data_IF_652763293050
#
_entry.id   IF_652763293050
#
_cell.length_a   1.000
_cell.length_b   1.000
_cell.length_c   1.000
_cell.angle_alpha   90.00
_cell.angle_beta   90.00
_cell.angle_gamma   90.00
#
_symmetry.space_group_name_H-M   'P 1'
#
loop_
_entity.id
_entity.type
_entity.pdbx_description
1 polymer ?
#
# COMPACT_ATOMS: atom_id res chain seq x y z
N UNK A 1 27.76 -10.36 -9.18
CA UNK A 1 27.74 -9.17 -8.40
C UNK A 1 28.19 -9.67 -7.16
N UNK A 2 28.28 -8.74 -5.83
CA UNK A 2 28.72 -8.93 -4.54
C UNK A 2 27.45 -9.40 -4.22
N UNK A 3 25.95 -9.50 -4.53
CA UNK A 3 25.36 -9.82 -3.98
C UNK A 3 24.40 -8.52 -3.07
N UNK A 4 25.26 -7.35 -2.81
CA UNK A 4 25.02 -6.13 -1.51
C UNK A 4 23.42 -5.86 -1.60
N UNK A 5 23.19 -6.12 -3.21
CA UNK A 5 21.61 -5.01 -3.59
C UNK A 5 20.52 -5.32 -2.40
N UNK A 6 20.01 -4.34 -1.84
CA UNK A 6 18.86 -4.09 -0.91
C UNK A 6 19.59 -4.47 0.50
N UNK A 7 20.72 -4.53 1.07
CA UNK A 7 21.01 -5.35 2.06
C UNK A 7 21.45 -4.02 3.15
N UNK A 8 20.67 -2.68 3.27
CA UNK A 8 21.58 -1.35 3.69
C UNK A 8 20.86 -2.03 5.38
N UNK A 9 21.63 -1.69 6.23
CA UNK A 9 21.26 -1.97 7.49
C UNK A 9 20.09 -1.43 8.11
N UNK A 10 20.20 0.41 7.82
CA UNK A 10 19.33 1.27 8.57
C UNK A 10 17.83 1.17 7.99
N UNK A 11 17.52 0.97 6.50
CA UNK A 11 16.50 1.31 5.75
C UNK A 11 15.62 0.03 6.56
N UNK A 12 16.39 -1.17 6.17
CA UNK A 12 15.84 -2.88 6.44
C UNK A 12 15.18 -2.66 7.78
N UNK A 13 16.06 -2.59 8.90
CA UNK A 13 16.04 -2.43 10.32
C UNK A 13 15.00 -1.79 10.45
N UNK A 14 14.93 -0.43 10.51
CA UNK A 14 14.14 0.42 10.54
C UNK A 14 12.37 0.65 9.83
N UNK A 15 12.18 -0.29 8.59
CA UNK A 15 11.01 -0.52 8.03
C UNK A 15 10.79 -1.71 8.30
N UNK A 16 11.48 -2.78 8.80
CA UNK A 16 10.84 -4.32 9.18
C UNK A 16 10.01 -3.86 10.63
N UNK A 17 10.88 -2.99 11.73
CA UNK A 17 10.43 -2.28 13.36
C UNK A 17 9.29 -2.07 13.09
N UNK A 18 9.11 -0.98 11.95
CA UNK A 18 7.70 -0.08 11.94
C UNK A 18 6.52 -0.87 11.36
N UNK A 19 6.90 -2.25 10.23
CA UNK A 19 5.95 -3.22 10.14
C UNK A 19 5.52 -4.02 11.53
N UNK A 20 6.16 -4.46 12.20
CA UNK A 20 6.37 -5.12 13.32
C UNK A 20 5.16 -4.77 14.16
N UNK A 21 5.74 -3.22 14.15
CA UNK A 21 4.97 -2.59 15.66
C UNK A 21 3.66 -2.38 15.02
N UNK A 22 3.12 -2.10 13.52
CA UNK A 22 1.87 -2.12 12.95
C UNK A 22 0.92 -2.95 12.92
N UNK A 23 1.92 -3.97 12.78
CA UNK A 23 1.17 -5.46 13.34
C UNK A 23 0.54 -5.71 14.87
N UNK A 24 1.26 -5.70 15.81
CA UNK A 24 1.71 -5.19 16.87
C UNK A 24 0.29 -4.70 17.45
N UNK A 25 0.10 -3.54 16.81
CA UNK A 25 -1.01 -2.16 16.78
C UNK A 25 -2.45 -2.37 15.71
N UNK A 26 -2.39 -3.20 15.39
CA UNK A 26 -3.36 -3.45 14.66
C UNK A 26 -3.67 -2.42 13.61
N UNK A 27 -3.04 -1.93 13.25
CA UNK A 27 -2.97 -0.59 11.99
C UNK A 27 -2.30 -1.40 10.50
N UNK A 28 -2.53 -1.30 9.83
CA UNK A 28 -2.32 -1.05 8.14
C UNK A 28 -0.59 -0.79 7.84
N UNK A 29 0.01 -1.26 6.99
CA UNK A 29 1.27 -0.74 6.96
C UNK A 29 1.62 0.56 6.34
N UNK A 30 0.12 0.74 5.49
CA UNK A 30 0.59 2.36 5.38
C UNK A 30 0.39 3.24 6.56
N UNK A 31 -0.36 3.27 7.14
CA UNK A 31 -0.79 4.16 8.61
C UNK A 31 0.36 3.84 9.43
N UNK A 32 1.04 2.37 9.70
CA UNK A 32 2.05 2.02 10.55
C UNK A 32 3.39 3.07 10.26
N UNK A 33 4.11 2.84 8.67
CA UNK A 33 5.07 3.77 8.22
C UNK A 33 4.61 4.72 8.07
N UNK A 34 3.25 5.40 7.89
CA UNK A 34 3.22 7.23 7.85
C UNK A 34 4.12 7.47 9.77
N UNK A 35 3.21 6.89 10.38
CA UNK A 35 3.31 7.11 11.79
C UNK A 35 4.65 6.90 12.35
N UNK A 36 5.15 6.23 11.71
CA UNK A 36 7.00 5.80 12.12
C UNK A 36 7.57 7.10 11.64
N UNK A 37 7.84 7.47 10.20
CA UNK A 37 8.35 8.38 9.89
C UNK A 37 8.11 10.05 10.25
N UNK A 38 6.56 10.43 10.71
CA UNK A 38 6.01 11.37 11.53
C UNK A 38 6.48 11.30 12.74
N UNK A 39 6.47 10.47 13.52
CA UNK A 39 7.27 9.81 14.92
C UNK A 39 9.06 10.21 15.20
N UNK A 40 9.52 9.85 13.97
CA UNK A 40 11.22 9.85 13.63
C UNK A 40 11.87 10.76 14.61
N UNK A 41 11.78 12.08 14.60
CA UNK A 41 12.13 12.77 15.74
C UNK A 41 12.32 12.33 17.02
N UNK A 42 10.90 12.29 17.65
CA UNK A 42 10.41 11.58 19.12
C UNK A 42 11.66 10.55 19.34
N UNK A 43 11.75 9.32 18.05
CA UNK A 43 12.60 8.13 18.09
C UNK A 43 13.69 8.72 17.82
N UNK A 44 14.46 9.80 17.94
CA UNK A 44 16.02 9.80 18.01
C UNK A 44 16.54 9.46 16.21
N UNK A 45 15.42 9.88 15.85
CA UNK A 45 15.79 9.24 14.03
C UNK A 45 15.85 10.56 12.96
N UNK A 46 16.78 11.09 12.85
CA UNK A 46 16.77 12.17 11.27
C UNK A 46 15.99 12.39 10.11
N UNK A 47 14.94 12.06 10.04
CA UNK A 47 14.77 12.45 8.43
C UNK A 47 14.64 13.50 7.68
N UNK A 48 15.68 13.68 7.36
CA UNK A 48 16.75 14.73 6.50
C UNK A 48 15.32 15.50 5.76
N UNK A 49 14.52 14.35 5.29
CA UNK A 49 13.77 14.89 4.21
C UNK A 49 12.26 14.75 4.77
N UNK A 50 12.18 14.36 6.03
CA UNK A 50 10.52 14.22 6.41
C UNK A 50 9.51 15.53 6.09
N UNK A 51 9.56 17.14 5.97
CA UNK A 51 8.60 17.98 5.14
C UNK A 51 7.85 17.55 3.57
N UNK A 52 9.28 16.40 2.92
CA UNK A 52 8.48 16.14 1.85
C UNK A 52 8.19 14.35 1.99
N UNK A 53 7.69 13.96 2.57
CA UNK A 53 7.22 12.95 3.19
C UNK A 53 5.79 12.22 3.06
N UNK A 54 4.98 11.84 1.96
CA UNK A 54 3.74 11.93 1.34
C UNK A 54 3.60 11.00 2.68
N UNK A 55 3.90 10.10 2.92
CA UNK A 55 2.88 9.26 4.17
C UNK A 55 3.11 10.10 5.50
N UNK A 56 3.90 10.70 5.83
CA UNK A 56 3.91 11.63 7.44
C UNK A 56 3.31 12.63 7.33
N UNK A 57 2.54 13.12 5.74
CA UNK A 57 1.81 14.30 5.96
C UNK A 57 -0.02 13.30 5.39
N UNK A 58 0.10 12.31 4.95
CA UNK A 58 -1.16 11.84 5.06
C UNK A 58 -1.46 11.11 6.48
N UNK A 59 -0.29 10.80 7.33
CA UNK A 59 -0.67 10.42 8.33
C UNK A 59 -1.15 11.62 9.22
N UNK A 60 -0.45 12.88 9.07
CA UNK A 60 -0.89 13.83 10.05
C UNK A 60 -2.36 14.36 9.71
N UNK A 61 -2.11 14.41 8.23
CA UNK A 61 -3.66 14.71 7.68
C UNK A 61 -5.06 13.88 7.84
N UNK A 62 -4.73 13.20 8.33
CA UNK A 62 -5.85 11.34 8.50
C UNK A 62 -6.39 10.86 6.94
N UNK A 63 -5.33 11.41 6.17
CA UNK A 63 -5.82 10.54 5.07
C UNK A 63 -5.45 9.15 5.09
N UNK A 64 -6.34 8.06 4.20
CA UNK A 64 -5.78 6.76 4.55
C UNK A 64 -4.72 6.75 3.57
N UNK A 65 -3.51 5.76 3.73
CA UNK A 65 -2.82 5.33 3.17
C UNK A 65 -2.87 3.54 3.03
N UNK A 66 -3.09 2.93 1.76
CA UNK A 66 -2.97 1.34 1.97
C UNK A 66 -2.01 0.59 1.23
N UNK A 67 -0.85 -0.33 1.79
CA UNK A 67 -0.18 -0.60 0.63
C UNK A 67 0.28 -2.00 1.04
N UNK A 68 0.12 -2.62 -0.29
CA UNK A 68 -0.09 -3.93 -0.94
C UNK A 68 0.98 -4.76 -1.30
N UNK A 69 1.65 -4.96 -0.29
CA UNK A 69 2.70 -5.78 -0.92
C UNK A 69 2.82 -7.14 -1.34
N UNK A 70 3.81 -7.20 -2.41
CA UNK A 70 4.19 -7.90 -3.59
C UNK A 70 5.49 -8.47 -2.75
N UNK A 71 5.53 -9.83 -1.73
CA UNK A 71 6.83 -10.58 -1.13
C UNK A 71 7.87 -10.57 -2.37
N UNK A 72 9.19 -9.95 -2.12
CA UNK A 72 10.32 -10.44 -2.79
C UNK A 72 10.10 -8.91 -4.24
N UNK A 73 9.56 -8.38 -3.69
CA UNK A 73 9.79 -7.10 -4.90
C UNK A 73 10.39 -6.30 -4.11
N UNK A 74 10.27 -5.94 -2.85
CA UNK A 74 10.96 -4.69 -2.11
C UNK A 74 11.83 -5.16 -1.58
N UNK A 75 13.02 -4.45 -1.52
CA UNK A 75 14.48 -4.62 -0.58
C UNK A 75 14.48 -5.51 0.78
N UNK A 76 13.38 -4.48 1.41
CA UNK A 76 13.51 -4.87 2.98
C UNK A 76 12.98 -6.50 3.56
N UNK A 77 12.34 -6.90 2.30
CA UNK A 77 11.99 -8.69 2.38
C UNK A 77 13.11 -9.53 2.71
N UNK A 78 14.22 -9.55 1.97
CA UNK A 78 15.33 -10.16 2.33
C UNK A 78 16.19 -9.98 3.64
N UNK A 79 15.85 -9.20 4.37
CA UNK A 79 16.48 -8.56 5.13
C UNK A 79 16.08 -9.55 6.37
N UNK A 80 17.00 -9.70 7.12
CA UNK A 80 16.62 -10.87 8.68
C UNK A 80 15.76 -10.52 9.67
N UNK A 81 15.51 -9.04 9.58
CA UNK A 81 14.02 -8.83 10.50
C UNK A 81 12.76 -9.14 9.88
N UNK A 82 12.40 -9.03 8.69
CA UNK A 82 11.45 -9.19 7.76
C UNK A 82 10.67 -10.16 8.22
N UNK A 83 9.33 -10.24 8.89
CA UNK A 83 8.47 -10.98 9.34
C UNK A 83 7.32 -11.33 8.31
N UNK A 84 7.04 -12.58 7.79
CA UNK A 84 6.32 -12.87 6.50
C UNK A 84 5.22 -12.38 7.30
N UNK A 85 4.96 -12.80 8.94
CA UNK A 85 3.79 -12.67 9.86
C UNK A 85 3.34 -11.09 9.46
N UNK A 86 4.07 -10.87 9.86
CA UNK A 86 3.43 -8.95 10.13
C UNK A 86 3.69 -8.08 8.74
N UNK A 87 4.47 -8.43 7.82
CA UNK A 87 4.09 -8.43 6.36
C UNK A 87 2.51 -8.45 5.94
N UNK A 88 2.38 -9.99 5.92
CA UNK A 88 1.06 -10.21 5.87
C UNK A 88 -0.44 -9.96 6.59
N UNK A 89 -0.02 -10.19 7.81
CA UNK A 89 -1.49 -9.16 8.71
C UNK A 89 -1.48 -7.51 8.49
N UNK A 90 -0.47 -6.88 8.00
CA UNK A 90 -0.60 -5.66 8.30
C UNK A 90 -0.68 -5.15 6.63
N UNK A 91 -0.82 -5.85 5.60
CA UNK A 91 -0.45 -5.67 4.40
C UNK A 91 -2.52 -6.25 3.87
N UNK A 92 -2.43 -7.08 4.81
CA UNK A 92 -4.27 -7.41 4.59
C UNK A 92 -5.10 -6.81 5.30
N UNK A 93 -4.73 -6.31 6.62
CA UNK A 93 -5.55 -4.92 7.15
C UNK A 93 -5.56 -3.86 6.03
N UNK A 94 -4.52 -3.36 5.16
CA UNK A 94 -4.84 -2.47 4.16
C UNK A 94 -4.98 -2.73 3.14
N UNK A 95 -5.75 -4.17 2.84
CA UNK A 95 -6.83 -4.42 2.21
C UNK A 95 -8.19 -4.61 2.18
N UNK A 96 -8.00 -4.73 3.65
CA UNK A 96 -9.65 -4.51 3.86
C UNK A 96 -10.18 -3.14 4.14
N UNK A 97 -9.54 -2.43 4.33
CA UNK A 97 -9.05 -0.70 4.33
C UNK A 97 -9.41 -0.10 3.03
N UNK A 98 -9.17 -0.79 1.51
CA UNK A 98 -9.09 -0.49 0.63
C UNK A 98 -10.45 -0.89 -0.12
N UNK A 99 -10.86 -2.23 0.85
CA UNK A 99 -12.37 -2.48 -0.21
C UNK A 99 -13.13 -1.56 0.51
N UNK A 100 -13.00 -1.18 1.74
CA UNK A 100 -13.81 0.22 2.40
C UNK A 100 -14.07 1.43 2.00
N UNK A 101 -12.75 1.79 1.24
CA UNK A 101 -12.74 3.06 0.65
C UNK A 101 -13.19 2.97 -1.20
N UNK A 102 -12.67 1.65 -1.43
CA UNK A 102 -12.84 1.54 -3.06
C UNK A 102 -15.09 1.48 -3.17
N UNK A 103 -15.74 0.74 -1.84
CA UNK A 103 -17.26 1.32 -2.18
C UNK A 103 -17.53 2.33 -2.30
N UNK A 104 -16.68 3.46 -1.51
CA UNK A 104 -17.11 5.00 -1.95
C UNK A 104 -16.95 5.61 -3.28
N UNK A 105 -16.33 4.82 -4.37
CA UNK A 105 -16.19 4.93 -5.72
C UNK A 105 -18.13 4.87 -5.78
N UNK A 106 -18.85 4.14 -5.69
CA UNK A 106 -20.72 4.14 -5.66
C UNK A 106 -20.95 5.50 -6.87
N UNK A 107 -21.59 5.51 -7.88
CA UNK A 107 -22.66 7.25 -8.12
C UNK A 107 -21.42 8.29 -7.73
N UNK A 108 -20.43 7.90 -9.22
CA UNK A 108 -19.49 9.10 -9.48
C UNK A 108 -17.90 9.33 -9.25
N UNK A 109 -17.54 8.19 -8.22
CA UNK A 109 -16.17 7.82 -7.91
C UNK A 109 -15.11 7.77 -9.11
N UNK A 110 -13.72 8.08 -8.66
CA UNK A 110 -12.75 8.32 -9.75
C UNK A 110 -11.81 7.26 -9.13
N UNK A 111 -11.14 6.11 -9.93
CA UNK A 111 -10.37 5.56 -9.52
C UNK A 111 -9.14 5.51 -10.54
N UNK A 112 -8.10 5.64 -9.92
CA UNK A 112 -6.81 6.03 -11.01
C UNK A 112 -5.62 5.38 -11.02
N UNK A 113 -5.35 4.38 -11.80
CA UNK A 113 -4.37 3.09 -11.83
C UNK A 113 -2.76 3.83 -12.34
N UNK A 114 -2.18 4.27 -10.93
CA UNK A 114 -0.96 5.23 -11.74
C UNK A 114 0.17 4.05 -11.49
N UNK A 115 0.90 3.70 -12.46
CA UNK A 115 2.41 3.16 -12.16
C UNK A 115 2.22 2.35 -11.69
N UNK A 116 1.26 1.13 -11.71
CA UNK A 116 1.23 -0.18 -11.46
C UNK A 116 0.57 -0.85 -12.78
N UNK A 117 1.44 -2.04 -13.70
CA UNK A 117 0.89 -2.54 -14.54
C UNK A 117 0.09 -4.31 -13.76
N UNK A 118 0.59 -4.69 -12.96
CA UNK A 118 -0.05 -5.57 -12.34
C UNK A 118 -0.48 -5.91 -10.59
N UNK A 119 0.54 -5.42 -9.94
CA UNK A 119 -0.41 -5.22 -8.40
C UNK A 119 -1.33 -4.63 -8.64
N UNK A 120 -1.23 -3.01 -8.13
CA UNK A 120 -2.53 -2.55 -7.86
C UNK A 120 -4.13 -2.75 -8.92
N UNK A 121 -3.89 -3.05 -10.34
CA UNK A 121 -4.88 -3.65 -11.01
C UNK A 121 -5.64 -5.01 -10.54
N UNK A 122 -4.74 -5.80 -10.03
CA UNK A 122 -5.51 -6.89 -9.25
C UNK A 122 -6.02 -6.71 -7.97
N UNK A 123 -5.28 -5.87 -6.98
CA UNK A 123 -5.85 -5.70 -5.80
C UNK A 123 -6.89 -4.61 -6.04
N UNK A 124 -7.17 -4.11 -7.21
CA UNK A 124 -8.78 -3.56 -7.34
C UNK A 124 -9.91 -3.99 -7.68
N UNK A 125 -9.16 -5.36 -8.45
CA UNK A 125 -10.36 -6.46 -9.18
C UNK A 125 -10.59 -7.24 -7.99
N UNK A 126 -9.94 -7.74 -7.10
CA UNK A 126 -10.12 -8.46 -5.82
C UNK A 126 -10.99 -7.30 -5.35
N UNK A 127 -11.00 -5.97 -4.89
CA UNK A 127 -11.87 -5.38 -3.93
C UNK A 127 -12.65 -5.23 -4.49
N UNK A 128 -13.02 -4.77 -5.46
CA UNK A 128 -14.47 -4.55 -6.72
C UNK A 128 -15.44 -6.13 -6.12
N UNK A 129 -14.90 -7.25 -6.60
CA UNK A 129 -15.11 -8.27 -6.05
C UNK A 129 -15.76 -8.73 -4.92
N UNK A 130 -14.90 -8.19 -3.73
CA UNK A 130 -15.55 -8.45 -1.97
C UNK A 130 -16.69 -7.24 -2.14
N UNK A 131 -16.90 -6.25 -2.49
CA UNK A 131 -18.01 -5.28 -2.52
C UNK A 131 -18.88 -5.55 -3.10
N UNK A 132 -18.97 -6.33 -4.31
CA UNK A 132 -20.02 -6.73 -4.73
C UNK A 132 -20.85 -7.78 -4.30
N UNK A 133 -19.66 -8.96 -3.64
CA UNK A 133 -20.19 -10.28 -2.75
C UNK A 133 -20.74 -10.08 -1.73
N UNK A 134 -20.62 -9.04 -0.82
CA UNK A 134 -21.09 -8.44 0.43
C UNK A 134 -22.13 -7.32 0.15
N UNK A 135 -23.25 -7.64 -1.19
CA UNK A 135 -24.01 -6.67 -1.50
C UNK A 135 -24.31 -5.16 -1.34
N UNK A 136 -22.99 -4.92 -1.63
CA UNK A 136 -23.00 -3.54 -1.99
C UNK A 136 -22.95 -2.91 -3.58
N UNK A 137 -23.87 -2.28 -4.08
CA UNK A 137 -23.93 -1.81 -5.62
C UNK A 137 -22.30 -0.74 -5.03
N UNK A 138 -21.57 -0.84 -6.74
CA UNK A 138 -20.20 -0.30 -7.10
C UNK A 138 -20.68 -0.07 -8.79
N UNK A 139 -21.27 0.97 -9.20
CA UNK A 139 -21.68 1.67 -10.08
C UNK A 139 -21.67 2.70 -10.42
N UNK A 140 -21.51 3.40 -11.69
CA UNK A 140 -21.31 4.67 -12.29
C UNK A 140 -20.11 5.50 -11.76
N UNK A 141 -18.68 4.62 -11.64
CA UNK A 141 -17.95 5.33 -11.45
C UNK A 141 -16.31 5.19 -12.82
N UNK A 142 -15.71 6.08 -12.53
CA UNK A 142 -14.66 6.47 -13.53
C UNK A 142 -13.41 5.66 -13.43
N UNK A 143 -13.03 4.79 -13.51
CA UNK A 143 -11.52 4.39 -13.95
C UNK A 143 -10.36 5.19 -15.12
N UNK A 144 -9.09 5.64 -14.69
CA UNK A 144 -8.03 6.08 -15.73
C UNK A 144 -6.94 4.87 -15.55
N UNK A 145 -6.11 4.50 -16.38
CA UNK A 145 -4.80 3.59 -16.40
C UNK A 145 -4.01 4.99 -16.90
N UNK A 146 -2.95 5.44 -15.99
CA UNK A 146 -2.16 6.05 -16.47
C UNK A 146 -0.21 5.30 -16.17
N UNK A 147 -0.83 3.82 -16.47
CA UNK A 147 0.72 2.91 -16.37
C UNK A 147 1.25 3.60 -18.08
N UNK A 148 2.57 3.84 -17.99
CA UNK A 148 3.65 3.50 -18.93
C UNK A 148 3.21 2.25 -20.13
N UNK A 149 3.22 1.73 -19.21
CA UNK A 149 3.22 -0.37 -20.07
C UNK A 149 1.85 -0.37 -20.19
N UNK A 150 0.53 -0.42 -21.51
CA UNK A 150 -0.36 -0.87 -20.92
C UNK A 150 -0.54 -2.55 -21.72
N UNK A 151 -0.43 -3.32 -20.81
CA UNK A 151 -0.19 -4.92 -20.31
C UNK A 151 -1.84 -5.27 -20.29
N UNK A 152 -2.00 -6.29 -21.12
CA UNK A 152 -3.19 -6.72 -20.06
C UNK A 152 -4.21 -6.69 -18.92
N UNK A 153 -3.58 -6.18 -18.50
CA UNK A 153 -4.36 -6.38 -17.10
C UNK A 153 -4.80 -5.52 -16.40
N UNK A 154 -3.76 -4.30 -16.78
CA UNK A 154 -4.45 -2.66 -16.68
C UNK A 154 -5.87 -2.26 -17.26
N UNK A 155 -5.16 -2.71 -18.79
CA UNK A 155 -6.30 -2.69 -19.84
C UNK A 155 -7.80 -3.49 -19.15
N UNK A 156 -7.49 -4.67 -19.16
CA UNK A 156 -8.89 -6.01 -19.02
C UNK A 156 -9.05 -5.33 -17.53
N UNK A 157 -8.39 -5.50 -16.21
CA UNK A 157 -8.94 -5.64 -15.02
C UNK A 157 -9.45 -4.12 -14.50
N UNK A 158 -8.93 -2.92 -14.87
CA UNK A 158 -9.42 -1.54 -14.68
C UNK A 158 -10.11 -1.39 -15.86
N UNK A 159 -9.58 -0.70 -17.08
CA UNK A 159 -10.44 -0.05 -18.21
C UNK A 159 -11.91 -1.23 -18.57
N UNK A 160 -11.69 -2.82 -18.47
CA UNK A 160 -12.72 -3.11 -19.52
C UNK A 160 -14.07 -3.92 -18.91
N UNK A 161 -12.97 -4.79 -17.26
CA UNK A 161 -14.08 -5.71 -16.21
C UNK A 161 -14.33 -4.65 -15.43
N UNK A 162 -14.21 -3.63 -14.65
CA UNK A 162 -14.74 -2.67 -13.58
C UNK A 162 -16.39 -3.06 -13.49
#
# INVERSE_FOLDING_TARGET
>A
GQGRFGMARETGEYMNAAIQQGAASGVGLGEGLGRFIAAGAKEGILFQYLPMSILADAYALKVPVTVHVAIGTDIIHAHPQASGQSLGETTYHDFRLFCSMARELDAGGVYLNVGSAVVLPEVFLKAVTVIRNLGHRLEEFTTANLDFIQHYRPTQNVLKRP
#
